data_IF_323118720316
#
_entry.id   IF_323118720316
#
_cell.length_a   1.000
_cell.length_b   1.000
_cell.length_c   1.000
_cell.angle_alpha   90.00
_cell.angle_beta   90.00
_cell.angle_gamma   90.00
#
_symmetry.space_group_name_H-M   'P 1'
#
loop_
_entity.id
_entity.type
_entity.pdbx_description
1 polymer ?
#
# COMPACT_ATOMS: atom_id res chain seq x y z
N UNK A 1 -6.57 -2.97 -27.82
CA UNK A 1 -6.24 -2.96 -26.54
C UNK A 1 -6.30 -1.93 -25.68
N UNK A 2 -7.73 -1.63 -25.02
CA UNK A 2 -7.94 -1.14 -24.26
C UNK A 2 -7.64 -0.82 -22.43
N UNK A 3 -6.43 -0.15 -21.78
CA UNK A 3 -6.58 -0.15 -20.83
C UNK A 3 -7.91 0.39 -19.98
N UNK A 4 -7.82 -0.53 -18.75
CA UNK A 4 -8.49 -0.33 -17.85
C UNK A 4 -8.65 1.26 -17.41
N UNK A 5 -10.12 2.04 -17.75
CA UNK A 5 -10.62 3.53 -17.69
C UNK A 5 -10.52 3.35 -16.30
N UNK A 6 -9.33 4.20 -15.19
CA UNK A 6 -9.68 3.89 -14.07
C UNK A 6 -11.05 5.14 -13.82
N UNK A 7 -11.97 4.21 -13.12
CA UNK A 7 -13.04 4.68 -12.62
C UNK A 7 -13.38 6.10 -11.92
N UNK A 8 -14.21 7.24 -12.56
CA UNK A 8 -14.27 8.74 -12.90
C UNK A 8 -14.54 9.38 -11.19
N UNK A 9 -14.26 8.68 -9.68
CA UNK A 9 -14.74 8.76 -8.09
C UNK A 9 -13.75 8.58 -7.56
N UNK A 10 -13.52 9.61 -6.93
CA UNK A 10 -12.16 9.32 -5.98
C UNK A 10 -12.95 8.96 -4.68
N UNK A 11 -12.18 8.04 -3.79
CA UNK A 11 -12.89 7.16 -2.85
C UNK A 11 -13.76 8.11 -1.92
N UNK A 12 -13.39 9.28 -1.67
CA UNK A 12 -14.17 10.18 -0.69
C UNK A 12 -15.39 10.28 -1.36
N UNK A 13 -15.88 10.30 -2.55
CA UNK A 13 -16.86 10.42 -3.63
C UNK A 13 -18.15 9.00 -3.33
N UNK A 14 -16.97 8.07 -3.64
CA UNK A 14 -17.69 6.77 -3.41
C UNK A 14 -18.35 6.50 -2.25
N UNK A 15 -17.30 6.87 -0.82
CA UNK A 15 -17.78 6.69 0.45
C UNK A 15 -19.17 7.69 0.77
N UNK A 16 -19.11 8.87 -0.07
CA UNK A 16 -20.03 9.88 0.56
C UNK A 16 -21.43 9.24 -0.66
N UNK A 17 -21.28 8.47 -1.93
CA UNK A 17 -22.74 8.39 -2.43
C UNK A 17 -23.12 6.72 -1.63
N UNK A 18 -22.41 5.69 -1.23
CA UNK A 18 -22.54 4.72 -0.52
C UNK A 18 -23.76 5.25 0.83
N UNK A 19 -23.21 6.05 1.64
CA UNK A 19 -23.75 6.91 2.42
C UNK A 19 -25.43 7.60 2.20
N UNK A 20 -25.03 7.98 1.06
CA UNK A 20 -26.63 8.57 0.79
C UNK A 20 -27.20 7.90 -0.32
N UNK A 21 -26.87 6.95 -0.91
CA UNK A 21 -27.88 5.88 -1.22
C UNK A 21 -29.33 6.02 0.11
N UNK A 22 -30.23 5.79 -0.92
CA UNK A 22 -31.37 5.93 0.87
C UNK A 22 -31.29 4.20 1.02
N UNK A 23 -31.47 3.75 2.47
CA UNK A 23 -31.71 2.47 2.71
C UNK A 23 -32.92 1.83 1.66
N UNK A 24 -32.64 1.15 0.91
CA UNK A 24 -33.76 0.02 -0.18
C UNK A 24 -34.15 -0.42 1.27
N UNK A 25 -35.31 -0.98 1.52
CA UNK A 25 -36.38 -1.50 2.19
C UNK A 25 -35.84 -2.30 2.43
N UNK A 26 -35.57 -2.59 3.70
CA UNK A 26 -34.99 -3.99 4.20
C UNK A 26 -35.39 -5.52 3.12
N UNK A 27 -33.91 -5.41 2.46
CA UNK A 27 -34.84 -7.34 1.86
C UNK A 27 -35.27 -7.90 2.89
N UNK A 28 -36.60 -8.37 2.68
CA UNK A 28 -37.69 -9.04 3.30
C UNK A 28 -37.92 -10.59 2.63
N UNK A 29 -36.75 -11.57 3.08
CA UNK A 29 -36.83 -12.88 2.28
C UNK A 29 -38.49 -13.18 1.97
N UNK A 30 -38.80 -13.94 1.14
CA UNK A 30 -40.31 -14.06 0.98
C UNK A 30 -40.74 -14.97 0.80
N UNK A 31 -39.76 -16.22 1.64
CA UNK A 31 -39.26 -17.87 1.90
C UNK A 31 -39.68 -18.35 0.28
N UNK A 32 -39.67 -18.05 -0.96
CA UNK A 32 -39.87 -18.40 -2.61
C UNK A 32 -39.09 -18.85 -2.52
N UNK A 33 -37.52 -18.48 -2.65
CA UNK A 33 -35.99 -19.80 -2.98
C UNK A 33 -35.25 -19.45 -1.66
N UNK A 34 -34.80 -20.92 -1.36
CA UNK A 34 -33.83 -20.65 -0.30
C UNK A 34 -32.19 -20.49 -0.49
N UNK A 35 -31.67 -20.13 -2.06
CA UNK A 35 -30.73 -19.72 -2.56
C UNK A 35 -30.77 -18.05 -2.28
N UNK A 36 -31.99 -17.53 -2.40
CA UNK A 36 -32.07 -16.13 -1.64
C UNK A 36 -32.01 -15.87 -0.49
N UNK A 37 -32.43 -16.63 0.70
CA UNK A 37 -32.12 -16.57 2.16
C UNK A 37 -30.94 -15.59 2.62
N UNK A 38 -31.01 -14.89 3.53
CA UNK A 38 -30.16 -13.86 4.01
C UNK A 38 -29.34 -15.44 5.13
N UNK A 39 -28.06 -15.06 4.66
CA UNK A 39 -27.06 -16.17 5.42
C UNK A 39 -27.38 -15.93 7.21
N UNK A 40 -27.51 -16.88 7.72
CA UNK A 40 -27.49 -16.59 9.17
C UNK A 40 -26.16 -16.29 9.46
N UNK A 41 -25.94 -15.57 11.08
CA UNK A 41 -25.06 -15.36 11.65
C UNK A 41 -23.81 -16.07 11.62
N UNK A 42 -24.57 -17.61 11.73
CA UNK A 42 -23.45 -18.70 11.91
C UNK A 42 -23.14 -18.58 10.49
N UNK A 43 -23.29 -19.11 9.66
CA UNK A 43 -22.17 -19.42 8.15
C UNK A 43 -21.64 -18.30 7.78
N UNK A 44 -22.55 -16.92 7.89
CA UNK A 44 -21.53 -15.60 7.71
C UNK A 44 -19.92 -15.57 8.75
N UNK A 45 -20.44 -15.76 10.01
CA UNK A 45 -19.14 -15.97 10.89
C UNK A 45 -17.90 -16.99 9.93
N UNK A 46 -18.37 -17.91 9.81
CA UNK A 46 -18.23 -19.62 8.99
C UNK A 46 -16.97 -18.84 7.69
N UNK A 47 -18.14 -17.75 6.73
CA UNK A 47 -17.93 -17.72 5.72
C UNK A 47 -16.51 -16.29 5.99
N UNK A 48 -16.58 -14.97 6.63
CA UNK A 48 -15.40 -14.91 7.17
C UNK A 48 -14.31 -15.29 8.05
N UNK A 49 -14.28 -16.12 8.66
CA UNK A 49 -12.76 -16.87 9.22
C UNK A 49 -12.76 -17.89 7.57
N UNK A 50 -12.84 -18.33 7.02
CA UNK A 50 -12.32 -18.56 5.69
C UNK A 50 -12.17 -17.36 4.70
N UNK A 51 -12.71 -16.47 4.44
CA UNK A 51 -11.93 -15.57 3.72
C UNK A 51 -10.69 -14.94 4.44
N UNK A 52 -10.67 -14.53 5.84
CA UNK A 52 -9.71 -13.80 6.37
C UNK A 52 -8.69 -14.67 6.47
N UNK A 53 -8.41 -15.95 5.70
CA UNK A 53 -7.61 -16.76 5.46
C UNK A 53 -6.79 -16.70 4.08
N UNK A 54 -7.60 -15.63 3.25
CA UNK A 54 -7.72 -15.64 1.73
C UNK A 54 -6.92 -14.50 1.47
N UNK A 55 -6.83 -13.69 2.83
CA UNK A 55 -5.97 -12.66 2.11
C UNK A 55 -4.20 -12.39 1.89
N UNK A 56 -3.54 -11.92 0.89
CA UNK A 56 -2.12 -12.10 0.77
C UNK A 56 -1.31 -11.91 1.88
N UNK A 57 -0.20 -12.71 2.46
CA UNK A 57 -0.18 -12.23 3.68
C UNK A 57 0.29 -10.95 4.52
N UNK A 58 0.36 -9.98 5.18
CA UNK A 58 0.54 -8.75 5.47
C UNK A 58 1.80 -8.60 5.22
N UNK A 59 2.53 -8.56 4.34
CA UNK A 59 3.88 -8.34 4.04
C UNK A 59 4.41 -7.47 5.18
N UNK A 60 5.75 -8.23 5.98
CA UNK A 60 6.49 -7.10 6.58
C UNK A 60 7.19 -5.87 5.65
N UNK A 61 6.66 -5.50 4.39
CA UNK A 61 7.57 -5.05 3.65
C UNK A 61 8.33 -3.59 4.16
N UNK A 62 9.45 -3.64 4.57
CA UNK A 62 10.32 -2.70 4.87
C UNK A 62 10.31 -0.99 4.02
N UNK A 63 9.81 -1.28 2.92
CA UNK A 63 9.85 -0.58 2.01
C UNK A 63 8.61 0.86 2.16
N UNK A 64 9.00 1.82 2.72
CA UNK A 64 8.65 2.98 2.64
C UNK A 64 8.03 3.98 1.78
N UNK A 65 6.97 4.15 1.17
CA UNK A 65 6.48 5.33 0.57
C UNK A 65 6.62 6.73 0.66
N UNK A 66 7.91 6.93 0.24
CA UNK A 66 8.15 8.26 0.53
C UNK A 66 7.84 9.41 -0.71
N UNK A 67 7.40 10.83 -0.66
CA UNK A 67 7.18 11.77 -1.83
C UNK A 67 8.72 12.59 -1.88
N UNK A 68 9.57 12.31 -2.57
CA UNK A 68 10.91 12.83 -2.31
C UNK A 68 10.89 13.36 -4.17
N UNK A 69 11.52 14.75 -4.22
CA UNK A 69 11.83 15.60 -5.15
C UNK A 69 13.02 14.71 -5.74
N UNK A 70 13.26 14.34 -7.08
CA UNK A 70 14.68 14.14 -7.80
C UNK A 70 14.78 14.99 -9.18
N UNK A 71 16.45 15.66 -9.47
CA UNK A 71 16.70 16.54 -10.32
C UNK A 71 15.96 15.57 -11.84
N UNK A 72 15.72 15.88 -12.82
CA UNK A 72 15.25 15.79 -13.80
C UNK A 72 16.37 14.66 -14.70
N UNK A 73 17.52 15.41 -14.60
CA UNK A 73 18.62 14.30 -15.37
C UNK A 73 18.97 12.93 -14.48
N UNK A 74 18.54 13.12 -13.34
CA UNK A 74 18.77 11.71 -12.79
C UNK A 74 17.68 10.66 -12.85
N UNK A 75 16.13 10.84 -12.88
CA UNK A 75 15.31 10.45 -13.09
C UNK A 75 15.49 10.46 -14.71
N UNK A 76 15.99 11.10 -15.38
CA UNK A 76 15.78 10.60 -17.02
C UNK A 76 16.74 9.51 -17.34
N UNK A 77 18.01 9.57 -16.71
CA UNK A 77 18.91 8.51 -16.79
C UNK A 77 19.03 6.94 -16.34
N UNK A 78 17.98 7.38 -15.20
CA UNK A 78 17.14 5.66 -14.85
C UNK A 78 16.45 5.67 -15.41
N UNK A 79 15.29 6.22 -16.19
CA UNK A 79 14.26 5.51 -16.90
C UNK A 79 15.12 5.07 -17.88
N UNK A 80 15.72 5.64 -18.87
CA UNK A 80 16.60 5.44 -20.10
C UNK A 80 16.78 3.72 -19.61
N UNK A 81 17.04 3.17 -18.47
CA UNK A 81 17.61 1.91 -18.58
C UNK A 81 16.33 1.07 -18.53
N UNK A 82 15.16 1.33 -19.00
CA UNK A 82 14.17 0.64 -18.69
C UNK A 82 13.14 0.17 -17.58
N UNK A 83 12.09 -0.75 -18.10
CA UNK A 83 12.04 -1.72 -16.62
C UNK A 83 12.39 -2.20 -15.64
N UNK A 84 11.53 -1.59 -14.55
CA UNK A 84 12.34 -1.58 -13.26
C UNK A 84 13.38 -0.72 -12.45
N UNK A 85 13.67 0.86 -13.07
CA UNK A 85 14.29 1.79 -12.93
C UNK A 85 14.56 2.21 -11.41
N UNK A 86 13.27 1.77 -10.85
CA UNK A 86 13.06 2.26 -9.46
C UNK A 86 13.73 1.44 -8.59
N UNK A 87 13.59 0.07 -9.04
CA UNK A 87 14.46 -0.85 -7.71
C UNK A 87 16.21 -1.18 -8.08
N UNK A 88 16.29 -0.21 -9.77
CA UNK A 88 18.19 0.28 -10.22
C UNK A 88 18.30 1.33 -9.31
N UNK A 89 16.82 2.10 -9.12
CA UNK A 89 18.00 3.53 -8.15
C UNK A 89 17.98 2.83 -6.35
N UNK A 90 16.89 2.44 -5.93
CA UNK A 90 17.07 1.68 -4.90
C UNK A 90 18.09 1.29 -4.38
N UNK A 91 18.89 0.35 -5.25
CA UNK A 91 19.75 -0.12 -5.17
C UNK A 91 21.53 -0.08 -5.23
N UNK A 92 20.95 1.30 -6.09
CA UNK A 92 22.43 2.30 -6.06
C UNK A 92 22.57 2.80 -4.78
N UNK A 93 21.21 3.73 -4.39
CA UNK A 93 21.72 4.54 -3.28
C UNK A 93 21.77 3.41 -1.87
N UNK A 94 21.51 2.11 -1.79
CA UNK A 94 22.07 0.89 -0.93
C UNK A 94 23.24 0.91 -0.85
N UNK A 95 24.06 0.79 -2.26
CA UNK A 95 25.58 0.58 -2.15
C UNK A 95 26.19 1.75 -1.90
N UNK A 96 25.76 2.96 -2.23
CA UNK A 96 25.98 4.65 -2.09
C UNK A 96 26.22 4.51 -0.09
N UNK A 97 25.18 3.86 0.46
CA UNK A 97 24.82 4.04 1.81
C UNK A 97 26.57 2.85 2.59
N UNK A 98 26.60 1.91 1.83
CA UNK A 98 27.23 0.97 2.51
C UNK A 98 28.66 0.81 2.29
N UNK A 99 29.00 1.81 1.00
CA UNK A 99 30.09 2.33 0.58
C UNK A 99 30.74 3.52 1.48
N UNK A 100 29.62 4.73 2.05
CA UNK A 100 29.93 5.60 3.27
C UNK A 100 29.99 4.97 4.41
N UNK A 101 29.74 4.26 5.05
CA UNK A 101 29.85 3.86 6.29
C UNK A 101 30.91 2.58 6.31
N UNK A 102 31.36 2.18 5.06
CA UNK A 102 33.05 1.53 5.10
C UNK A 102 33.69 2.54 5.33
N UNK A 103 33.85 3.73 4.42
CA UNK A 103 34.93 5.29 4.78
C UNK A 103 34.84 5.90 6.03
N UNK A 104 33.46 5.38 6.68
CA UNK A 104 33.39 6.38 8.34
C UNK A 104 34.08 5.47 8.97
N UNK A 105 35.46 5.47 9.26
CA UNK A 105 35.73 4.86 10.76
C UNK A 105 36.09 5.85 11.88
N UNK A 106 34.88 6.10 12.59
CA UNK A 106 34.79 7.52 13.52
C UNK A 106 34.26 8.69 13.46
N UNK A 107 33.25 8.92 13.76
CA UNK A 107 32.20 10.26 13.97
C UNK A 107 31.75 9.11 15.30
N UNK A 108 32.93 9.14 16.42
CA UNK A 108 32.81 9.03 17.77
C UNK A 108 31.86 10.69 17.64
N UNK A 109 30.50 10.79 18.49
CA UNK A 109 30.73 12.05 19.27
C UNK A 109 31.51 11.65 20.45
N UNK A 110 32.26 12.89 20.75
CA UNK A 110 32.88 13.31 21.71
C UNK A 110 31.81 13.71 23.22
N UNK A 111 31.59 13.22 24.16
CA UNK A 111 30.81 13.70 25.18
C UNK A 111 32.00 14.67 25.90
N UNK A 112 31.57 15.97 25.84
CA UNK A 112 32.08 16.97 26.26
C UNK A 112 32.69 16.65 27.81
N UNK A 113 33.91 17.21 27.82
CA UNK A 113 34.52 17.20 29.30
C UNK A 113 34.80 18.30 29.67
N UNK A 114 34.80 18.56 31.08
CA UNK A 114 34.18 20.02 31.28
C UNK A 114 35.68 21.01 31.46
N UNK A 115 35.10 22.61 31.81
CA UNK A 115 36.13 23.29 32.06
C UNK A 115 35.37 24.31 32.22
N UNK A 116 35.93 24.59 34.06
CA UNK A 116 35.42 26.54 33.91
C UNK A 116 34.71 26.61 35.46
#
# INVERSE_FOLDING_TARGET
MSGSKTNAMNHKQVLAQVRALPPQEDYQWDGADEDERPATAQELQAALATARKRGRPVSDSSKEQVSIRYDREVLAAFRQTGPGWQTRMNDALKEWLQTQQACSPGQRSAPGLPGG
#
